data_IF_974826741727
#
_entry.id   IF_974826741727
#
_cell.length_a   1.000
_cell.length_b   1.000
_cell.length_c   1.000
_cell.angle_alpha   90.00
_cell.angle_beta   90.00
_cell.angle_gamma   90.00
#
_symmetry.space_group_name_H-M   'P 1'
#
loop_
_entity.id
_entity.type
_entity.pdbx_description
1 polymer ?
#
# COMPACT_ATOMS: atom_id res chain seq x y z
N UNK A 1 -30.65 15.26 27.69
CA UNK A 1 -29.54 13.98 28.12
C UNK A 1 -28.65 13.99 26.78
N UNK A 2 -27.21 14.03 27.46
CA UNK A 2 -25.99 14.05 26.98
C UNK A 2 -25.94 12.54 26.25
N UNK A 3 -25.65 11.72 25.05
CA UNK A 3 -25.43 10.79 25.02
C UNK A 3 -23.95 10.52 25.40
N UNK A 4 -23.88 9.26 25.91
CA UNK A 4 -22.40 9.33 26.21
C UNK A 4 -21.41 9.27 24.99
N UNK A 5 -20.40 9.71 24.84
CA UNK A 5 -19.66 9.64 23.67
C UNK A 5 -19.10 8.82 23.21
N UNK A 6 -19.52 7.91 22.26
CA UNK A 6 -19.35 6.55 21.99
C UNK A 6 -17.99 6.52 21.60
N UNK A 7 -17.39 5.64 21.77
CA UNK A 7 -15.55 5.39 21.29
C UNK A 7 -15.30 4.81 20.04
N UNK A 8 -14.71 5.85 19.60
CA UNK A 8 -14.24 5.93 18.22
C UNK A 8 -12.84 4.76 17.87
N UNK A 9 -13.55 4.07 16.68
CA UNK A 9 -12.12 2.86 16.74
C UNK A 9 -11.32 3.03 16.47
N UNK A 10 -9.74 2.76 17.36
CA UNK A 10 -8.54 2.87 17.36
C UNK A 10 -7.94 2.93 16.16
N UNK A 11 -8.38 1.79 15.00
CA UNK A 11 -7.87 1.71 13.85
C UNK A 11 -8.08 2.91 12.80
N UNK A 12 -9.28 3.56 13.30
CA UNK A 12 -9.70 4.82 12.34
C UNK A 12 -8.92 6.11 13.39
N UNK A 13 -8.41 6.12 14.18
CA UNK A 13 -7.85 6.74 14.55
C UNK A 13 -6.52 7.00 13.97
N UNK A 14 -5.61 5.86 13.96
CA UNK A 14 -4.61 5.53 13.91
C UNK A 14 -4.45 5.77 12.45
N UNK A 15 -5.35 5.31 11.01
CA UNK A 15 -5.87 6.11 10.28
C UNK A 15 -5.63 7.56 9.19
N UNK A 16 -6.54 7.88 10.56
CA UNK A 16 -6.77 9.80 10.16
C UNK A 16 -5.09 10.19 10.41
N UNK A 17 -4.56 10.34 11.27
CA UNK A 17 -2.88 10.46 12.18
C UNK A 17 -1.88 10.03 10.84
N UNK A 18 -1.92 8.98 10.88
CA UNK A 18 -0.94 8.75 9.68
C UNK A 18 -1.31 9.41 8.44
N UNK A 19 -2.14 9.75 7.95
CA UNK A 19 -2.67 10.44 6.42
C UNK A 19 -2.75 11.79 6.79
N UNK A 20 -2.58 12.40 7.88
CA UNK A 20 -2.02 13.84 8.34
C UNK A 20 -1.14 14.26 8.39
N UNK A 21 -0.27 12.81 8.68
CA UNK A 21 1.48 12.99 8.47
C UNK A 21 2.07 13.10 7.29
N UNK A 22 0.97 11.98 6.38
CA UNK A 22 1.23 11.78 5.18
C UNK A 22 1.50 13.20 3.92
N UNK A 23 -0.22 13.65 3.89
CA UNK A 23 -0.16 14.92 3.52
C UNK A 23 0.45 16.21 4.12
N UNK A 24 0.73 16.47 5.47
CA UNK A 24 1.24 17.16 5.92
C UNK A 24 2.54 18.03 6.14
N UNK A 25 3.49 16.20 6.20
CA UNK A 25 4.72 16.56 6.54
C UNK A 25 5.41 16.07 5.38
N UNK A 26 4.79 15.23 4.43
CA UNK A 26 5.51 14.58 2.67
C UNK A 26 6.15 13.68 3.57
N UNK A 27 5.63 12.69 4.65
CA UNK A 27 6.35 11.49 4.97
C UNK A 27 5.70 10.27 4.33
N UNK A 28 6.94 9.29 4.34
CA UNK A 28 6.86 8.55 3.29
C UNK A 28 5.76 7.29 4.48
N UNK A 29 4.08 6.65 3.72
CA UNK A 29 3.19 6.44 4.04
C UNK A 29 4.13 5.18 5.13
N UNK A 30 4.29 4.02 4.41
CA UNK A 30 5.06 2.82 5.37
C UNK A 30 5.72 3.12 6.37
N UNK A 31 6.31 4.13 6.35
CA UNK A 31 7.44 4.66 7.53
C UNK A 31 6.34 5.00 8.50
N UNK A 32 5.49 6.16 8.10
CA UNK A 32 4.56 6.75 9.41
C UNK A 32 3.95 5.74 9.46
N UNK A 33 3.25 4.83 9.19
CA UNK A 33 2.20 3.49 9.56
C UNK A 33 2.64 2.80 10.25
N UNK A 34 4.11 2.10 10.09
CA UNK A 34 4.86 1.33 10.96
C UNK A 34 4.87 1.69 12.34
N UNK A 35 5.81 3.29 12.57
CA UNK A 35 5.82 3.92 13.78
C UNK A 35 4.67 4.24 14.26
N UNK A 36 3.35 4.31 14.15
CA UNK A 36 2.16 4.40 14.45
C UNK A 36 1.68 3.06 14.70
N UNK A 37 1.90 2.10 14.30
CA UNK A 37 1.41 0.91 14.17
C UNK A 37 2.35 0.02 15.73
N UNK A 38 3.63 0.52 15.75
CA UNK A 38 4.59 -0.16 17.11
C UNK A 38 4.26 1.17 18.17
N UNK A 39 3.93 2.12 18.11
CA UNK A 39 3.52 2.96 19.39
C UNK A 39 2.21 2.03 20.25
N UNK A 40 1.63 1.58 19.56
CA UNK A 40 0.13 0.69 19.71
C UNK A 40 0.30 -1.14 19.76
N UNK A 41 1.46 -1.66 21.00
CA UNK A 41 1.75 -3.00 20.95
C UNK A 41 0.78 -3.43 21.26
N UNK A 42 -0.15 -3.17 21.69
CA UNK A 42 -1.70 -4.09 22.18
C UNK A 42 -2.77 -3.65 21.59
N UNK A 43 -2.30 -3.19 20.03
CA UNK A 43 -3.47 -3.28 19.13
C UNK A 43 -3.76 -4.44 18.83
N UNK A 44 -5.47 -4.56 18.58
CA UNK A 44 -5.97 -6.22 18.25
C UNK A 44 -5.21 -6.29 16.75
N UNK A 45 -5.13 -7.68 16.12
CA UNK A 45 -4.76 -7.50 14.68
C UNK A 45 -5.62 -7.14 13.59
N UNK A 46 -6.84 -7.40 14.09
CA UNK A 46 -8.14 -7.31 13.31
C UNK A 46 -8.54 -5.42 13.01
N UNK A 47 -7.99 -5.12 13.97
CA UNK A 47 -7.48 -3.08 14.32
C UNK A 47 -6.25 -2.24 13.70
N UNK A 48 -5.30 -3.23 13.79
CA UNK A 48 -4.01 -3.30 12.71
C UNK A 48 -4.04 -3.12 11.39
N UNK A 49 -4.88 -4.42 11.28
CA UNK A 49 -5.52 -4.44 9.15
C UNK A 49 -6.38 -3.59 9.14
N UNK A 50 -7.02 -3.15 9.23
CA UNK A 50 -8.24 -2.02 9.54
C UNK A 50 -7.50 -0.75 9.22
N UNK A 51 -6.64 0.00 10.06
CA UNK A 51 -5.96 0.47 10.09
C UNK A 51 -4.87 0.77 8.62
N UNK A 52 -4.37 -0.27 8.23
CA UNK A 52 -2.94 -0.68 7.21
C UNK A 52 -4.18 -0.23 5.98
N UNK A 53 -5.49 -1.01 5.92
CA UNK A 53 -6.44 -1.55 4.84
C UNK A 53 -7.23 0.76 4.40
N UNK A 54 -7.35 1.10 5.93
CA UNK A 54 -7.74 2.57 5.48
C UNK A 54 -7.24 3.51 5.31
N UNK A 55 -5.75 3.53 5.64
CA UNK A 55 -4.00 4.06 5.05
C UNK A 55 -4.23 3.79 3.80
N UNK A 56 -3.87 3.02 3.46
CA UNK A 56 -3.37 2.47 1.94
C UNK A 56 -4.57 2.84 0.97
N UNK A 57 -5.89 2.14 1.26
CA UNK A 57 -7.22 2.22 0.40
C UNK A 57 -7.42 3.64 0.07
N UNK A 58 -7.67 4.45 1.43
CA UNK A 58 -7.83 5.51 1.03
C UNK A 58 -6.89 6.56 0.31
N UNK A 59 -5.10 6.22 0.27
CA UNK A 59 -4.35 6.91 -0.39
C UNK A 59 -4.21 6.76 -2.39
N UNK A 60 -4.66 5.30 -2.28
CA UNK A 60 -4.70 4.84 -3.61
C UNK A 60 -6.01 4.91 -4.63
N UNK A 61 -6.95 5.07 -3.69
CA UNK A 61 -8.40 5.72 -4.52
C UNK A 61 -8.96 7.29 -4.33
N UNK A 62 -7.63 7.87 -3.65
CA UNK A 62 -8.15 9.17 -3.45
C UNK A 62 -8.73 10.18 -4.60
N UNK A 63 -8.11 9.64 -6.16
CA UNK A 63 -9.04 10.80 -7.01
C UNK A 63 -10.34 10.17 -7.25
N UNK A 64 -10.41 9.24 -6.99
CA UNK A 64 -12.05 7.89 -7.02
C UNK A 64 -12.88 8.97 -6.22
N UNK A 65 -12.24 8.93 -4.36
CA UNK A 65 -12.57 9.05 -3.88
C UNK A 65 -13.32 10.61 -3.97
N UNK A 66 -12.65 11.61 -4.44
CA UNK A 66 -12.88 13.19 -4.27
C UNK A 66 -13.88 13.21 -5.70
N UNK A 67 -13.88 12.66 -6.28
CA UNK A 67 -15.01 12.65 -7.49
C UNK A 67 -16.51 12.28 -7.27
N UNK A 68 -16.70 11.12 -5.79
CA UNK A 68 -17.74 10.62 -5.72
C UNK A 68 -17.79 11.39 -4.86
N UNK A 69 -16.82 12.21 -3.65
CA UNK A 69 -17.73 13.20 -2.44
C UNK A 69 -18.13 14.70 -3.07
N UNK A 70 -17.19 15.17 -4.73
CA UNK A 70 -17.87 15.96 -5.40
C UNK A 70 -19.23 16.39 -5.61
N UNK A 71 -20.11 15.46 -5.96
CA UNK A 71 -21.44 15.28 -6.45
C UNK A 71 -21.94 16.03 -5.28
N UNK A 72 -21.43 15.23 -3.99
CA UNK A 72 -22.19 15.78 -2.84
C UNK A 72 -21.77 16.89 -1.80
N UNK A 73 -21.05 17.59 -2.82
CA UNK A 73 -20.34 18.64 -1.56
C UNK A 73 -21.06 19.67 -2.68
N UNK A 74 -21.19 20.67 -1.93
CA UNK A 74 -21.43 22.69 -2.73
C UNK A 74 -20.59 23.02 -3.03
N UNK A 75 -19.05 22.67 -2.53
CA UNK A 75 -18.09 23.49 -2.63
C UNK A 75 -16.97 21.93 -3.40
N UNK A 76 -16.06 22.21 -4.30
CA UNK A 76 -15.09 21.18 -4.44
C UNK A 76 -14.31 20.89 -3.62
N UNK A 77 -14.11 19.17 -3.61
CA UNK A 77 -13.04 18.97 -2.23
C UNK A 77 -11.88 19.61 -1.68
N UNK A 78 -10.91 20.11 -3.02
CA UNK A 78 -9.97 21.00 -2.38
C UNK A 78 -10.57 22.15 -1.43
N UNK A 79 -11.46 22.67 -1.57
CA UNK A 79 -12.17 23.74 -0.77
C UNK A 79 -12.33 23.15 0.06
N UNK A 80 -12.73 22.23 0.92
CA UNK A 80 -12.83 21.82 1.92
C UNK A 80 -11.49 21.46 2.77
N UNK A 81 -12.03 22.15 4.14
CA UNK A 81 -10.78 21.82 4.93
C UNK A 81 -10.08 20.33 5.10
N UNK A 82 -8.82 20.64 5.38
CA UNK A 82 -7.95 18.93 4.84
C UNK A 82 -8.05 17.66 5.84
N UNK A 83 -8.50 18.69 7.57
CA UNK A 83 -8.84 17.85 8.68
C UNK A 83 -10.22 17.02 8.00
N UNK A 84 -11.26 17.66 7.66
CA UNK A 84 -12.97 17.20 7.33
C UNK A 84 -12.47 16.51 6.28
N UNK A 85 -11.51 16.73 5.10
CA UNK A 85 -11.42 15.94 4.12
C UNK A 85 -11.11 14.74 3.89
N UNK A 86 -9.91 14.40 4.93
CA UNK A 86 -9.20 13.07 5.37
C UNK A 86 -10.59 11.93 5.50
N UNK A 87 -11.34 12.58 6.66
CA UNK A 87 -12.68 12.09 7.17
C UNK A 87 -13.47 11.23 6.45
N UNK A 88 -14.38 12.60 5.28
CA UNK A 88 -14.39 12.46 4.63
C UNK A 88 -14.20 11.15 3.25
N UNK A 89 -13.17 11.45 3.01
CA UNK A 89 -12.54 10.64 2.33
C UNK A 89 -12.30 8.95 2.76
N UNK A 90 -12.01 8.79 3.91
CA UNK A 90 -11.61 7.67 4.64
C UNK A 90 -13.57 6.82 4.97
N UNK A 91 -14.14 7.39 5.10
CA UNK A 91 -15.64 7.29 5.08
C UNK A 91 -16.46 7.08 3.74
N UNK A 92 -15.64 7.60 2.69
CA UNK A 92 -15.93 7.53 1.12
C UNK A 92 -15.38 5.85 1.07
N UNK A 93 -14.31 5.98 1.30
CA UNK A 93 -13.84 4.55 0.86
C UNK A 93 -14.24 3.51 1.84
N UNK A 94 -14.67 3.32 2.80
CA UNK A 94 -15.28 2.28 3.80
C UNK A 94 -17.05 1.60 3.22
N UNK A 95 -17.21 3.04 2.24
CA UNK A 95 -18.68 2.97 1.71
C UNK A 95 -18.72 2.31 0.17
N UNK A 96 -17.62 2.98 -0.39
CA UNK A 96 -17.59 2.39 -1.56
C UNK A 96 -17.00 0.62 -2.27
N UNK A 97 -15.73 0.87 -1.02
CA UNK A 97 -14.67 0.15 -1.39
C UNK A 97 -14.78 -1.43 -0.34
N UNK A 98 -15.46 -1.28 0.91
CA UNK A 98 -15.00 -2.18 1.68
C UNK A 98 -16.34 -3.07 2.16
N UNK A 99 -16.60 -4.13 1.77
CA UNK A 99 -17.51 -5.47 1.99
C UNK A 99 -17.74 -5.60 3.18
N UNK A 100 -17.26 -5.74 4.16
CA UNK A 100 -17.09 -5.70 5.53
C UNK A 100 -17.40 -4.73 6.44
N UNK A 101 -17.93 -3.78 6.31
CA UNK A 101 -18.27 -2.61 6.93
C UNK A 101 -19.64 -2.06 6.48
N UNK A 102 -20.51 -1.68 7.50
CA UNK A 102 -22.23 -1.26 7.12
C UNK A 102 -22.10 0.28 7.11
N UNK A 103 -22.83 0.99 6.31
CA UNK A 103 -22.96 2.28 6.00
C UNK A 103 -23.47 2.94 6.72
N UNK A 104 -24.04 2.37 8.12
CA UNK A 104 -23.95 3.18 8.99
C UNK A 104 -22.79 2.92 10.33
N UNK A 105 -22.28 2.13 9.93
CA UNK A 105 -21.08 2.41 10.99
C UNK A 105 -19.63 3.52 10.62
N UNK A 106 -19.48 3.14 9.47
CA UNK A 106 -18.65 4.14 8.39
C UNK A 106 -19.15 5.50 8.74
N UNK A 107 -20.44 6.14 8.75
CA UNK A 107 -20.61 6.92 8.74
C UNK A 107 -20.86 7.56 10.30
N UNK A 108 -20.84 6.78 11.21
CA UNK A 108 -21.16 7.00 12.87
C UNK A 108 -19.56 7.48 13.43
N UNK A 109 -18.95 6.28 12.43
CA UNK A 109 -17.49 6.60 13.17
C UNK A 109 -16.95 7.88 12.55
N UNK A 110 -16.92 8.13 11.57
CA UNK A 110 -16.68 9.52 10.51
C UNK A 110 -17.60 10.53 11.34
N UNK A 111 -18.51 10.29 11.80
CA UNK A 111 -19.35 11.79 12.12
C UNK A 111 -18.53 11.88 13.17
N UNK A 112 -18.31 10.90 14.27
CA UNK A 112 -17.57 11.41 15.94
C UNK A 112 -16.00 11.59 15.73
N UNK A 113 -15.68 11.52 14.82
CA UNK A 113 -14.30 11.37 14.84
C UNK A 113 -14.63 13.48 14.41
N UNK A 114 -15.14 13.70 13.39
CA UNK A 114 -15.32 15.34 13.26
C UNK A 114 -15.79 15.80 14.25
N UNK A 115 -16.63 15.42 15.23
CA UNK A 115 -17.70 16.19 16.16
C UNK A 115 -16.50 16.46 17.24
N UNK A 116 -15.23 14.86 17.68
CA UNK A 116 -14.56 15.61 18.64
C UNK A 116 -13.33 16.30 17.83
N UNK A 117 -12.61 16.42 16.77
CA UNK A 117 -12.25 17.57 16.43
C UNK A 117 -12.50 18.76 15.98
N UNK A 118 -13.67 19.35 15.64
CA UNK A 118 -13.80 20.20 15.19
C UNK A 118 -15.49 20.66 15.63
N UNK A 119 -15.83 19.74 16.48
CA UNK A 119 -17.11 20.43 17.25
C UNK A 119 -18.53 19.84 16.32
N UNK A 120 -19.72 19.94 16.91
CA UNK A 120 -21.10 19.28 16.06
C UNK A 120 -21.65 19.70 15.10
N UNK A 121 -21.38 20.52 14.81
CA UNK A 121 -21.52 21.35 13.12
C UNK A 121 -20.57 20.56 12.36
N UNK A 122 -19.43 20.33 12.46
CA UNK A 122 -18.33 19.45 11.20
C UNK A 122 -19.00 18.32 11.22
N UNK A 123 -19.38 17.44 12.54
CA UNK A 123 -20.07 16.39 12.62
C UNK A 123 -21.14 16.18 11.75
N UNK A 124 -22.41 16.97 11.89
CA UNK A 124 -23.25 17.16 10.92
C UNK A 124 -22.91 17.44 9.47
N UNK A 125 -21.80 18.23 8.82
CA UNK A 125 -21.65 18.05 7.71
C UNK A 125 -20.89 16.85 7.32
N UNK A 126 -20.04 16.21 8.10
CA UNK A 126 -19.62 14.89 7.53
C UNK A 126 -20.44 13.53 7.49
N UNK A 127 -22.38 13.84 7.94
CA UNK A 127 -23.25 13.19 8.70
C UNK A 127 -23.76 13.30 7.21
N UNK A 128 -23.92 14.34 6.72
CA UNK A 128 -25.01 14.83 5.59
C UNK A 128 -24.16 14.30 4.30
N UNK A 129 -22.89 14.43 4.17
CA UNK A 129 -22.30 14.28 2.81
C UNK A 129 -22.01 12.85 2.91
N UNK A 130 -21.50 12.03 3.60
CA UNK A 130 -21.82 10.71 3.98
C UNK A 130 -23.04 9.95 3.48
N UNK A 131 -24.22 10.30 4.02
CA UNK A 131 -25.59 10.05 4.40
C UNK A 131 -25.37 9.52 2.75
N UNK A 132 -25.70 11.26 2.17
CA UNK A 132 -25.49 11.26 1.08
C UNK A 132 -25.23 10.33 -0.47
N UNK A 133 -24.11 9.82 -0.15
CA UNK A 133 -23.26 9.19 -1.07
C UNK A 133 -23.41 7.56 -0.63
N UNK A 134 -24.14 7.48 0.84
CA UNK A 134 -24.44 6.02 0.57
C UNK A 134 -25.55 5.68 0.14
N UNK A 135 -26.54 6.88 -0.10
CA UNK A 135 -27.76 6.59 -0.52
C UNK A 135 -27.73 6.37 -2.12
N UNK A 136 -26.54 7.68 -2.23
CA UNK A 136 -26.53 7.65 -4.32
C UNK A 136 -25.48 6.92 -4.44
N UNK A 137 -24.83 6.28 -4.41
CA UNK A 137 -23.81 5.24 -4.60
C UNK A 137 -24.02 4.57 -5.59
N UNK A 138 -25.15 3.57 -6.11
CA UNK A 138 -25.34 3.27 -6.95
C UNK A 138 -26.02 4.32 -8.84
N UNK A 139 -26.14 5.43 -8.18
CA UNK A 139 -26.69 6.38 -9.46
C UNK A 139 -25.32 6.89 -9.24
N UNK A 140 -23.80 7.24 -8.98
CA UNK A 140 -23.10 7.83 -8.89
C UNK A 140 -22.58 7.72 -10.75
N UNK A 141 -22.44 9.14 -10.93
CA UNK A 141 -22.13 9.55 -12.53
C UNK A 141 -20.56 9.86 -12.48
N UNK A 142 -20.16 9.30 -13.27
CA UNK A 142 -18.36 8.81 -13.30
C UNK A 142 -18.38 9.86 -15.01
N UNK A 143 -16.96 10.00 -14.92
CA UNK A 143 -16.30 10.85 -16.37
C UNK A 143 -17.04 10.35 -17.78
N UNK A 144 -17.49 10.63 -18.82
CA UNK A 144 -17.87 9.82 -19.53
C UNK A 144 -16.48 9.08 -20.52
N UNK A 145 -16.59 7.93 -21.04
CA UNK A 145 -15.28 7.18 -21.08
C UNK A 145 -15.07 7.81 -22.54
N UNK A 146 -16.32 7.87 -23.56
CA UNK A 146 -16.45 7.90 -25.04
C UNK A 146 -15.64 9.67 -24.98
N UNK A 147 -16.10 10.65 -24.26
CA UNK A 147 -15.91 12.05 -24.15
C UNK A 147 -14.50 12.15 -23.68
N UNK A 148 -13.99 11.70 -22.73
CA UNK A 148 -12.80 12.31 -22.55
C UNK A 148 -12.27 10.73 -21.51
N UNK A 149 -11.32 9.96 -22.28
CA UNK A 149 -11.01 8.49 -22.11
C UNK A 149 -9.92 8.70 -20.84
N UNK A 150 -9.15 9.57 -20.97
CA UNK A 150 -7.92 10.18 -20.41
C UNK A 150 -8.61 10.24 -18.37
N UNK A 151 -9.51 11.33 -18.59
CA UNK A 151 -10.32 11.69 -16.91
C UNK A 151 -11.13 10.39 -16.61
N UNK A 152 -11.61 9.56 -17.53
CA UNK A 152 -12.20 8.64 -17.21
C UNK A 152 -11.36 7.87 -16.65
N UNK A 153 -10.48 6.99 -17.12
CA UNK A 153 -9.69 6.08 -16.72
C UNK A 153 -8.88 6.39 -15.07
N UNK A 154 -8.38 7.73 -15.36
CA UNK A 154 -7.92 8.64 -14.29
C UNK A 154 -8.65 8.39 -12.84
N UNK A 155 -9.82 9.00 -13.30
CA UNK A 155 -10.72 8.93 -12.24
C UNK A 155 -11.11 7.33 -11.57
N UNK A 156 -11.24 6.83 -12.69
CA UNK A 156 -11.88 5.28 -11.98
C UNK A 156 -11.04 4.17 -11.73
N UNK A 157 -9.51 4.69 -11.99
CA UNK A 157 -8.43 4.18 -11.54
C UNK A 157 -7.63 4.64 -10.39
N UNK A 158 -7.97 5.97 -10.16
CA UNK A 158 -6.78 6.87 -9.80
C UNK A 158 -5.86 7.53 -9.52
N UNK A 159 -5.49 7.55 -11.21
CA UNK A 159 -3.68 7.89 -11.71
C UNK A 159 -4.38 9.39 -12.03
N UNK A 160 -3.22 10.45 -12.14
CA UNK A 160 -3.54 11.29 -12.38
C UNK A 160 -3.26 11.47 -14.06
N UNK A 161 -3.82 12.25 -14.56
CA UNK A 161 -4.22 12.49 -16.18
C UNK A 161 -2.77 12.30 -17.42
N UNK A 162 -2.26 13.12 -16.51
CA UNK A 162 -0.35 12.90 -17.49
C UNK A 162 0.04 11.68 -17.22
N UNK A 163 -0.30 10.81 -16.41
CA UNK A 163 0.49 9.38 -16.27
C UNK A 163 -0.38 8.49 -17.22
N UNK A 164 -1.84 8.38 -17.03
CA UNK A 164 -2.85 7.43 -17.72
C UNK A 164 -2.58 7.88 -19.38
N UNK A 165 -2.46 9.28 -19.75
CA UNK A 165 -1.77 9.69 -21.20
C UNK A 165 -0.52 8.77 -21.81
N UNK A 166 0.36 9.32 -20.76
CA UNK A 166 1.55 8.52 -21.18
C UNK A 166 1.34 6.95 -21.56
N UNK A 167 0.78 6.11 -20.32
CA UNK A 167 0.32 4.66 -20.92
C UNK A 167 -0.44 4.06 -21.79
N UNK A 168 -1.63 5.46 -22.05
CA UNK A 168 -2.09 5.31 -23.42
C UNK A 168 -1.63 5.36 -24.68
N UNK A 169 -0.67 6.48 -24.32
CA UNK A 169 0.85 6.48 -25.79
C UNK A 169 1.42 5.18 -25.81
N UNK A 170 1.81 4.71 -24.79
CA UNK A 170 2.77 3.60 -24.53
C UNK A 170 2.11 2.15 -25.08
N UNK A 171 1.28 1.78 -24.37
CA UNK A 171 0.60 0.36 -24.22
C UNK A 171 -0.79 0.10 -25.03
N UNK A 172 -1.50 1.63 -25.47
CA UNK A 172 -3.02 1.64 -25.44
C UNK A 172 -3.32 1.35 -24.64
N UNK A 173 -5.53 1.96 -25.24
CA UNK A 173 -6.22 2.49 -23.86
C UNK A 173 -5.97 1.08 -22.97
N UNK A 174 -6.03 -0.29 -23.75
CA UNK A 174 -6.76 -1.48 -22.88
C UNK A 174 -5.47 -2.35 -22.36
N UNK A 175 -4.46 -1.55 -22.60
CA UNK A 175 -2.96 -2.34 -21.52
C UNK A 175 -2.73 -1.24 -20.67
N UNK A 176 -2.99 0.36 -20.87
CA UNK A 176 -3.40 1.16 -19.90
C UNK A 176 -4.13 0.74 -18.50
N UNK A 177 -5.18 0.35 -19.36
CA UNK A 177 -6.23 -0.10 -18.33
C UNK A 177 -6.37 -0.94 -17.52
N UNK A 178 -5.39 -2.17 -17.97
CA UNK A 178 -4.49 -3.40 -17.30
C UNK A 178 -3.76 -2.98 -16.63
N UNK A 179 -2.80 -2.24 -16.80
CA UNK A 179 -1.79 -1.49 -16.33
C UNK A 179 -2.20 -0.95 -14.66
N UNK A 180 -2.98 0.09 -14.89
CA UNK A 180 -3.81 0.03 -14.14
C UNK A 180 -4.64 -0.57 -12.96
N UNK A 181 -5.23 -1.00 -13.42
CA UNK A 181 -5.73 -2.03 -12.61
C UNK A 181 -5.33 -3.11 -12.19
N UNK A 182 -4.16 -3.51 -12.02
CA UNK A 182 -2.81 -4.07 -11.91
C UNK A 182 -2.24 -3.56 -10.66
N UNK A 183 -1.88 -2.08 -10.88
CA UNK A 183 -1.03 -1.45 -9.52
C UNK A 183 -2.04 -1.19 -8.50
N UNK A 184 -3.35 -1.61 -9.06
CA UNK A 184 -4.43 -0.76 -7.46
C UNK A 184 -4.69 -2.43 -7.16
N UNK A 185 -4.13 -3.36 -7.34
CA UNK A 185 -4.71 -5.23 -6.21
C UNK A 185 -2.80 -4.70 -5.22
N UNK A 186 -3.79 -5.22 -4.13
CA UNK A 186 -2.33 -5.68 -3.24
C UNK A 186 -1.17 -6.62 -3.90
N UNK A 187 -0.10 -5.77 -3.83
CA UNK A 187 1.27 -6.64 -4.90
C UNK A 187 1.46 -7.70 -3.39
N UNK A 188 1.76 -9.09 -4.22
CA UNK A 188 2.55 -10.16 -3.91
C UNK A 188 3.82 -9.92 -3.11
N UNK A 189 3.88 -10.59 -1.79
CA UNK A 189 5.59 -10.38 -1.30
C UNK A 189 6.25 -11.64 -2.19
N UNK A 190 7.68 -11.40 -2.55
CA UNK A 190 8.21 -12.11 -3.01
C UNK A 190 9.44 -12.19 -2.16
N UNK A 191 10.20 -13.30 -2.21
CA UNK A 191 10.94 -14.58 -1.41
C UNK A 191 12.07 -14.64 -2.40
N UNK A 192 13.57 -13.59 -1.92
CA UNK A 192 14.62 -14.33 -2.57
C UNK A 192 14.62 -15.50 -1.86
N UNK A 193 15.50 -16.44 -2.76
CA UNK A 193 15.94 -17.66 -1.50
C UNK A 193 17.42 -18.11 -1.72
N UNK A 194 17.80 -17.98 -0.12
CA UNK A 194 19.49 -18.19 -0.46
C UNK A 194 19.98 -19.32 -0.46
N UNK A 195 20.29 -19.92 -1.27
CA UNK A 195 20.49 -21.04 -2.09
C UNK A 195 21.76 -21.74 -1.69
N UNK A 196 23.13 -20.91 -0.95
CA UNK A 196 23.79 -21.12 -0.25
C UNK A 196 23.43 -21.60 1.08
N UNK A 197 22.22 -21.53 1.60
CA UNK A 197 21.92 -22.23 2.79
C UNK A 197 20.75 -23.12 2.87
N UNK A 198 19.76 -23.44 1.88
CA UNK A 198 18.52 -23.87 1.64
C UNK A 198 18.09 -23.79 0.00
N UNK A 199 17.00 -25.13 -0.12
CA UNK A 199 16.89 -24.89 -1.01
C UNK A 199 15.06 -24.93 -1.62
N UNK A 200 14.61 -24.45 -2.61
CA UNK A 200 13.39 -23.88 -3.00
C UNK A 200 12.51 -24.33 -2.40
N UNK A 201 11.73 -25.49 -2.75
CA UNK A 201 11.34 -26.52 -1.94
C UNK A 201 11.31 -27.00 -0.63
N UNK A 202 12.31 -26.68 -0.24
CA UNK A 202 12.55 -27.01 1.63
C UNK A 202 12.60 -25.63 2.11
N UNK A 203 12.71 -24.53 1.81
CA UNK A 203 12.21 -23.45 2.88
C UNK A 203 10.47 -22.92 1.97
N UNK A 204 10.13 -23.45 1.20
CA UNK A 204 8.58 -23.75 0.49
C UNK A 204 8.17 -24.41 2.32
N UNK A 205 8.72 -25.59 2.31
CA UNK A 205 7.90 -26.53 3.12
C UNK A 205 8.14 -25.91 4.73
N UNK A 206 8.87 -25.31 4.93
CA UNK A 206 9.51 -24.45 6.35
C UNK A 206 8.39 -23.73 6.81
N UNK A 207 8.52 -22.88 5.35
CA UNK A 207 7.17 -21.40 5.68
C UNK A 207 5.63 -22.27 5.32
N UNK A 208 5.67 -22.86 5.05
CA UNK A 208 4.09 -23.45 5.19
C UNK A 208 3.61 -24.28 6.55
N UNK A 209 4.52 -25.08 7.33
CA UNK A 209 4.74 -25.48 8.13
C UNK A 209 4.76 -24.21 9.25
N UNK A 210 4.86 -23.02 8.95
CA UNK A 210 4.74 -22.22 10.11
C UNK A 210 4.01 -20.92 9.83
N UNK A 211 2.59 -21.60 8.78
CA UNK A 211 1.59 -21.07 8.33
C UNK A 211 1.56 -20.28 6.67
N UNK A 212 2.81 -19.69 6.44
CA UNK A 212 2.94 -18.54 5.50
C UNK A 212 3.00 -19.91 4.25
N UNK A 213 1.99 -19.65 3.43
CA UNK A 213 1.40 -20.51 2.10
C UNK A 213 2.48 -19.21 0.78
N UNK A 214 3.80 -20.11 0.83
CA UNK A 214 4.92 -19.37 0.01
C UNK A 214 5.13 -20.34 -0.94
N UNK A 215 4.70 -19.85 -2.38
CA UNK A 215 4.84 -20.72 -3.57
C UNK A 215 5.85 -20.57 -4.56
N UNK A 216 7.04 -21.52 -5.37
CA UNK A 216 7.42 -20.59 -6.56
C UNK A 216 6.75 -20.62 -7.65
N UNK A 217 6.16 -19.28 -8.38
CA UNK A 217 5.88 -19.12 -9.74
C UNK A 217 6.57 -19.68 -11.23
N UNK A 218 7.27 -20.26 -10.73
CA UNK A 218 8.39 -20.70 -12.24
C UNK A 218 9.05 -19.44 -12.73
N UNK A 219 8.40 -18.73 -13.01
CA UNK A 219 9.07 -17.28 -13.27
C UNK A 219 10.10 -16.60 -13.18
N UNK A 220 10.24 -16.64 -11.97
CA UNK A 220 11.28 -16.14 -11.08
C UNK A 220 12.33 -16.87 -10.43
N UNK A 221 14.00 -17.51 -10.47
CA UNK A 221 14.20 -18.59 -10.58
C UNK A 221 14.67 -18.80 -9.06
N UNK A 222 15.11 -19.41 -8.13
CA UNK A 222 15.17 -19.46 -6.81
C UNK A 222 14.51 -18.35 -5.75
N UNK A 223 12.91 -18.58 -6.27
CA UNK A 223 11.93 -17.27 -5.57
C UNK A 223 10.72 -18.14 -5.33
N UNK A 224 10.18 -17.20 -4.15
CA UNK A 224 8.66 -17.76 -3.29
C UNK A 224 7.91 -16.86 -3.31
N UNK A 225 6.63 -16.70 -4.12
CA UNK A 225 5.89 -15.40 -3.76
C UNK A 225 4.49 -16.14 -2.74
N UNK A 226 3.93 -15.20 -2.18
CA UNK A 226 2.91 -15.03 -0.81
C UNK A 226 2.30 -13.87 -0.64
N UNK A 227 1.15 -14.13 -0.45
CA UNK A 227 -0.07 -13.16 0.02
C UNK A 227 0.18 -13.23 1.36
N UNK A 228 1.30 -12.89 1.73
CA UNK A 228 1.01 -13.20 3.41
C UNK A 228 0.88 -12.00 4.22
N UNK A 229 -0.20 -12.38 5.06
CA UNK A 229 -0.53 -11.30 6.43
C UNK A 229 0.25 -11.56 7.27
N UNK A 230 0.98 -10.52 7.66
CA UNK A 230 2.23 -10.49 8.71
C UNK A 230 3.45 -9.91 8.32
N UNK A 231 4.59 -10.14 9.32
CA UNK A 231 5.97 -8.79 9.34
C UNK A 231 7.07 -10.08 9.04
N UNK A 232 6.70 -10.61 7.91
CA UNK A 232 8.06 -11.73 7.37
C UNK A 232 9.22 -11.34 7.72
N UNK A 233 9.54 -10.44 8.08
CA UNK A 233 10.80 -9.37 8.28
C UNK A 233 11.19 -10.24 9.88
N UNK A 234 10.38 -10.29 10.32
CA UNK A 234 10.60 -10.53 12.06
C UNK A 234 10.78 -12.57 11.89
N UNK A 235 9.77 -13.15 10.83
CA UNK A 235 10.16 -14.70 10.61
C UNK A 235 11.61 -15.14 11.03
N UNK A 236 11.49 -16.03 11.99
CA UNK A 236 12.91 -16.78 12.31
C UNK A 236 13.74 -17.25 11.46
N UNK A 237 13.38 -17.44 9.92
CA UNK A 237 14.05 -17.96 8.40
C UNK A 237 14.38 -16.66 7.79
N UNK A 238 13.69 -15.52 8.43
CA UNK A 238 14.69 -14.32 7.62
C UNK A 238 15.41 -14.11 8.87
N UNK A 239 15.25 -13.96 10.23
CA UNK A 239 16.28 -13.82 10.91
C UNK A 239 17.69 -14.53 10.96
N UNK A 240 17.59 -15.61 10.34
CA UNK A 240 18.43 -16.72 9.98
C UNK A 240 18.99 -16.99 9.00
N UNK A 241 18.50 -15.94 7.86
CA UNK A 241 19.40 -15.45 6.61
C UNK A 241 19.21 -16.59 5.56
N UNK A 242 18.03 -17.42 5.44
CA UNK A 242 17.52 -18.29 4.54
C UNK A 242 16.65 -17.69 3.84
N UNK A 243 16.27 -16.46 3.50
CA UNK A 243 15.94 -15.63 2.70
C UNK A 243 15.86 -14.34 3.00
N UNK A 244 15.74 -13.24 1.93
CA UNK A 244 15.17 -11.58 2.28
C UNK A 244 14.35 -11.22 1.49
N UNK A 245 13.56 -10.46 1.42
CA UNK A 245 12.14 -10.05 0.83
C UNK A 245 12.83 -9.48 -0.42
N UNK A 246 12.54 -9.12 -1.71
CA UNK A 246 13.46 -8.77 -2.90
C UNK A 246 11.97 -8.82 -3.62
N UNK A 247 11.52 -7.97 -4.82
CA UNK A 247 10.62 -7.75 -5.83
C UNK A 247 11.15 -9.02 -7.04
N UNK A 248 10.35 -9.77 -7.47
CA UNK A 248 10.58 -10.73 -8.24
C UNK A 248 11.46 -10.27 -9.97
N UNK A 249 10.76 -8.81 -9.62
CA UNK A 249 11.67 -7.89 -11.20
C UNK A 249 13.09 -7.99 -10.84
N UNK A 250 13.49 -7.39 -9.74
CA UNK A 250 14.75 -6.94 -8.56
C UNK A 250 15.63 -8.32 -8.89
N UNK A 251 14.82 -9.37 -8.68
CA UNK A 251 15.79 -10.97 -8.58
C UNK A 251 15.94 -10.95 -9.92
N UNK A 252 15.12 -11.24 -10.99
CA UNK A 252 15.44 -11.51 -12.73
C UNK A 252 16.63 -10.15 -13.10
N UNK A 253 16.63 -8.74 -12.87
CA UNK A 253 17.50 -8.23 -13.16
C UNK A 253 19.09 -8.86 -12.37
N UNK A 254 18.67 -9.08 -11.50
CA UNK A 254 20.43 -10.21 -11.16
C UNK A 254 20.56 -11.03 -11.63
N UNK A 255 20.05 -12.12 -12.34
CA UNK A 255 19.81 -13.07 -13.07
C UNK A 255 20.63 -12.78 -14.41
N UNK A 256 19.91 -11.51 -15.03
CA UNK A 256 20.47 -10.96 -16.20
C UNK A 256 22.08 -10.07 -16.46
N UNK A 257 22.09 -9.88 -15.05
CA UNK A 257 23.41 -9.12 -15.25
C UNK A 257 24.71 -10.21 -14.65
N UNK A 258 24.10 -11.76 -15.16
CA UNK A 258 24.69 -13.25 -15.19
C UNK A 258 26.88 -12.92 -14.25
N UNK A 259 26.44 -12.54 -12.92
CA UNK A 259 27.69 -12.37 -12.27
C UNK A 259 28.20 -13.37 -12.05
N UNK A 260 29.11 -13.82 -11.78
CA UNK A 260 29.84 -15.17 -11.90
C UNK A 260 30.86 -15.34 -10.90
N UNK A 261 31.04 -16.41 -10.15
CA UNK A 261 32.48 -17.00 -9.30
C UNK A 261 33.40 -16.39 -9.48
N UNK A 262 34.04 -15.32 -9.01
CA UNK A 262 35.52 -15.14 -9.56
C UNK A 262 35.32 -13.35 -9.29
N UNK A 263 34.39 -13.10 -10.31
CA UNK A 263 34.09 -11.71 -11.16
C UNK A 263 34.50 -10.72 -9.70
N UNK A 264 34.56 -9.32 -10.66
CA UNK A 264 34.57 -8.49 -9.62
C UNK A 264 33.32 -7.40 -10.44
N UNK A 265 32.29 -7.46 -9.48
CA UNK A 265 31.18 -6.48 -10.09
C UNK A 265 30.96 -5.41 -8.84
N UNK A 266 30.61 -4.06 -9.46
CA UNK A 266 29.96 -2.84 -8.63
C UNK A 266 28.77 -2.95 -8.86
N UNK A 267 27.81 -2.77 -7.57
CA UNK A 267 26.64 -2.32 -7.53
C UNK A 267 26.33 -1.03 -6.64
N UNK A 268 26.47 0.39 -7.75
CA UNK A 268 26.65 1.18 -7.46
C UNK A 268 25.49 1.94 -6.89
N UNK A 269 24.38 1.58 -6.86
CA UNK A 269 23.01 2.21 -5.63
C UNK A 269 22.22 1.03 -4.96
N UNK A 270 22.85 0.50 -4.69
CA UNK A 270 23.02 -0.79 -3.28
C UNK A 270 22.41 -0.71 -2.49
N UNK A 271 21.75 0.17 -2.10
CA UNK A 271 20.53 0.53 -0.49
C UNK A 271 19.58 0.25 -1.19
N UNK A 272 18.52 -0.94 -0.38
CA UNK A 272 18.93 -1.51 0.78
C UNK A 272 20.30 -2.78 1.03
N UNK A 273 20.14 -2.96 0.05
CA UNK A 273 21.41 -4.24 -0.46
C UNK A 273 20.89 -5.51 -1.04
N UNK A 274 19.65 -5.96 -1.10
CA UNK A 274 18.51 -6.81 -1.71
C UNK A 274 19.65 -7.35 -3.38
N UNK A 275 19.51 -6.41 -3.93
CA UNK A 275 20.72 -7.24 -5.17
C UNK A 275 22.03 -7.57 -4.85
N UNK A 276 22.32 -6.71 -4.22
CA UNK A 276 23.71 -7.18 -3.59
C UNK A 276 23.85 -8.18 -2.88
N UNK A 277 22.83 -8.68 -2.11
CA UNK A 277 22.75 -9.97 -1.02
C UNK A 277 22.57 -11.03 -2.80
N UNK A 278 21.80 -10.75 -3.62
CA UNK A 278 21.29 -11.95 -4.46
C UNK A 278 22.30 -11.72 -5.45
N UNK A 279 23.46 -10.86 -5.79
CA UNK A 279 24.50 -10.79 -6.87
C UNK A 279 25.94 -12.05 -5.96
N UNK A 280 25.66 -11.49 -4.40
CA UNK A 280 26.84 -12.32 -3.86
C UNK A 280 26.49 -13.91 -3.89
N UNK A 281 25.22 -13.95 -3.63
CA UNK A 281 24.84 -15.70 -3.68
C UNK A 281 24.93 -16.28 -4.69
N UNK A 282 24.71 -15.66 -6.37
CA UNK A 282 25.05 -15.88 -6.84
C UNK A 282 26.53 -16.78 -7.77
N UNK A 283 27.10 -15.53 -6.88
CA UNK A 283 28.82 -15.47 -7.22
C UNK A 283 29.25 -16.64 -6.31
N UNK A 284 28.46 -17.48 -5.72
CA UNK A 284 28.51 -18.22 -4.48
C UNK A 284 29.60 -17.45 -3.63
N UNK A 285 29.56 -16.50 -3.03
CA UNK A 285 30.30 -15.83 -2.01
C UNK A 285 32.13 -16.26 -2.42
N UNK A 286 32.43 -15.87 -4.24
CA UNK A 286 33.27 -16.02 -4.73
C UNK A 286 33.32 -14.69 -5.50
N UNK A 287 34.72 -13.83 -5.21
CA UNK A 287 35.33 -12.56 -5.96
C UNK A 287 34.75 -11.38 -5.11
N UNK A 288 34.71 -10.86 -5.92
CA UNK A 288 34.86 -9.18 -4.98
C UNK A 288 32.71 -8.60 -5.31
N UNK A 289 32.72 -8.37 -4.48
CA UNK A 289 31.63 -6.96 -4.68
C UNK A 289 31.58 -5.83 -4.06
N UNK A 290 31.59 -4.45 -4.27
CA UNK A 290 31.33 -3.71 -4.54
C UNK A 290 30.39 -2.45 -4.00
N UNK A 291 29.59 -2.56 -3.00
CA UNK A 291 28.40 -2.08 -2.93
C UNK A 291 28.90 -0.56 -2.35
N UNK A 292 27.92 0.35 -2.79
CA UNK A 292 27.54 1.89 -3.04
C UNK A 292 26.41 2.33 -3.22
N UNK A 293 26.28 3.43 -2.31
CA UNK A 293 25.10 4.20 -2.18
C UNK A 293 25.17 5.57 -1.76
N UNK A 294 25.11 6.44 -2.07
CA UNK A 294 25.26 8.25 -1.80
C UNK A 294 24.38 8.46 -0.61
N UNK A 295 23.36 7.69 0.25
CA UNK A 295 23.01 7.61 1.26
C UNK A 295 23.37 6.90 2.63
N UNK A 296 24.67 7.33 3.31
CA UNK A 296 25.43 6.76 4.43
C UNK A 296 24.05 5.92 5.70
N UNK A 297 22.90 6.31 5.46
CA UNK A 297 22.04 6.00 6.54
C UNK A 297 21.36 4.28 6.29
N UNK A 298 21.44 4.58 4.25
CA UNK A 298 20.87 3.41 3.49
C UNK A 298 21.96 2.40 3.11
N UNK A 299 23.49 2.99 3.45
CA UNK A 299 24.29 1.83 3.18
C UNK A 299 24.41 1.01 4.45
N UNK A 300 24.36 1.52 5.30
CA UNK A 300 24.27 1.32 6.58
C UNK A 300 22.84 -0.69 6.68
N UNK A 301 22.19 -0.60 5.74
CA UNK A 301 20.84 -1.85 5.46
C UNK A 301 21.87 -3.15 4.76
N UNK A 302 23.30 -1.98 4.11
CA UNK A 302 23.84 -3.51 3.02
C UNK A 302 24.49 -4.44 3.85
#
# INVERSE_FOLDING_TARGET
MARGRKAISPARRIALEVLRRVEAEGAYVNICLNHSLERHPNLAARDRALATELVYGTLRWRRRLDWALAAHCRRPPDKIEPKLLRILRMGAYQLLMLDGISDWAAVDQAVELASVMRGRRAGGFVNGVLRALARGKAALEWPSENEDPVRHLGVMYSFPDWLVELWMERFGRDGAEQLMKALNQPASTWLRVNTLRITTDALAELLLASGVDARSSGNVPQSLECHASGNLAAHAAHQSGLFHIQDGAAQLVCHLLDARPGMRVLDACAAPGGKTATVAELMENRGELLAADINPARLSLV
#
